data_IF_745755547623
#
_entry.id   IF_745755547623
#
_cell.length_a   1.000
_cell.length_b   1.000
_cell.length_c   1.000
_cell.angle_alpha   90.00
_cell.angle_beta   90.00
_cell.angle_gamma   90.00
#
_symmetry.space_group_name_H-M   'P 1'
#
loop_
_entity.id
_entity.type
_entity.pdbx_description
1 polymer ?
#
# COMPACT_ATOMS: atom_id res chain seq x y z
N UNK A 1 -13.39 3.66 20.18
CA UNK A 1 -13.27 2.90 18.68
C UNK A 1 -11.84 3.94 18.39
N UNK A 2 -11.21 3.09 18.09
CA UNK A 2 -10.15 4.10 17.35
C UNK A 2 -10.22 4.10 15.42
N UNK A 3 -10.86 4.88 14.48
CA UNK A 3 -11.09 4.82 13.59
C UNK A 3 -9.50 5.39 12.94
N UNK A 4 -9.31 3.83 12.42
CA UNK A 4 -7.60 3.79 11.26
C UNK A 4 -8.32 3.54 10.25
N UNK A 5 -7.49 4.73 9.47
CA UNK A 5 -7.63 5.28 8.42
C UNK A 5 -7.61 4.12 6.96
N UNK A 6 -6.40 3.73 7.75
CA UNK A 6 -4.99 2.62 7.48
C UNK A 6 -4.83 1.71 8.24
N UNK A 7 -4.45 0.19 8.30
CA UNK A 7 -4.36 -0.60 9.14
C UNK A 7 -3.58 -1.57 8.34
N UNK A 8 -2.90 -2.38 9.20
CA UNK A 8 -2.16 -3.42 9.11
C UNK A 8 -2.78 -4.92 9.32
N UNK A 9 -3.15 -6.00 8.77
CA UNK A 9 -3.65 -7.17 9.22
C UNK A 9 -2.90 -8.54 8.65
N UNK A 10 -2.35 -9.28 9.38
CA UNK A 10 -1.46 -10.05 9.14
C UNK A 10 -1.20 -10.50 7.50
N UNK A 11 -0.46 -9.70 7.38
CA UNK A 11 -0.15 -9.66 5.57
C UNK A 11 -1.17 -9.03 4.64
N UNK A 12 -2.26 -7.98 5.28
CA UNK A 12 -3.35 -7.26 4.67
C UNK A 12 -3.38 -6.29 4.91
N UNK A 13 -3.04 -4.98 4.11
CA UNK A 13 -3.49 -3.35 4.47
C UNK A 13 -4.83 -3.50 4.03
N UNK A 14 -5.43 -2.80 5.16
CA UNK A 14 -6.97 -2.28 5.03
C UNK A 14 -6.95 -1.07 5.23
N UNK A 15 -7.70 -0.50 4.18
CA UNK A 15 -7.86 1.05 4.15
C UNK A 15 -9.43 1.52 3.49
N UNK A 16 -9.56 2.58 3.77
CA UNK A 16 -11.09 3.35 3.18
C UNK A 16 -10.46 3.51 2.08
N UNK A 17 -12.15 3.23 0.90
CA UNK A 17 -11.71 3.80 -0.50
C UNK A 17 -12.76 4.85 -0.34
N UNK A 18 -11.29 6.11 -0.54
CA UNK A 18 -11.60 7.42 -0.30
C UNK A 18 -12.58 8.05 -1.32
N UNK A 19 -13.11 7.47 -2.45
CA UNK A 19 -13.75 7.57 -3.70
C UNK A 19 -15.33 7.45 -3.07
N UNK A 20 -15.46 6.86 -1.96
CA UNK A 20 -16.66 6.56 -2.21
C UNK A 20 -17.61 7.28 -0.74
N UNK A 21 -16.76 7.98 -0.48
CA UNK A 21 -16.98 8.94 0.78
C UNK A 21 -17.49 9.86 0.01
N UNK A 22 -18.57 10.81 1.10
CA UNK A 22 -19.34 10.82 2.02
C UNK A 22 -20.23 9.69 1.97
N UNK A 23 -20.59 9.38 0.46
CA UNK A 23 -21.62 8.35 0.54
C UNK A 23 -21.74 7.01 1.04
N UNK A 24 -20.70 6.89 0.99
CA UNK A 24 -20.35 5.22 1.66
C UNK A 24 -19.61 5.36 2.01
N UNK A 25 -19.14 4.33 3.38
CA UNK A 25 -18.27 3.92 3.48
C UNK A 25 -17.67 3.07 3.59
N UNK A 26 -16.70 2.38 3.03
CA UNK A 26 -16.37 1.28 2.19
C UNK A 26 -15.04 0.81 2.56
N UNK A 27 -14.56 -0.06 2.59
CA UNK A 27 -13.32 -1.05 2.91
C UNK A 27 -12.75 -1.89 1.87
N UNK A 28 -11.36 -1.71 1.23
CA UNK A 28 -10.82 -2.06 0.20
C UNK A 28 -9.31 -2.92 1.24
N UNK A 29 -9.25 -4.51 1.14
CA UNK A 29 -7.99 -4.92 1.07
C UNK A 29 -7.37 -5.33 -0.20
N UNK A 30 -5.63 -4.62 0.39
CA UNK A 30 -4.66 -4.81 -0.17
C UNK A 30 -3.40 -5.84 0.26
N UNK A 31 -3.43 -6.45 -0.54
CA UNK A 31 -2.39 -8.11 -0.61
C UNK A 31 -0.88 -7.78 -1.02
N UNK A 32 -0.84 -7.14 -2.11
CA UNK A 32 0.24 -7.13 -2.83
C UNK A 32 0.97 -5.37 -2.78
N UNK A 33 2.05 -5.16 -3.23
CA UNK A 33 2.49 -4.03 -3.42
C UNK A 33 2.19 -2.91 -4.58
N UNK A 34 1.88 -3.92 -5.73
CA UNK A 34 0.93 -3.78 -6.98
C UNK A 34 -0.77 -3.15 -6.36
N UNK A 35 -1.18 -3.78 -5.76
CA UNK A 35 -2.56 -3.50 -5.00
C UNK A 35 -2.61 -1.90 -4.83
N UNK A 36 -1.44 -1.74 -3.59
CA UNK A 36 -1.56 -0.43 -3.13
C UNK A 36 -1.07 0.31 -4.08
N UNK A 37 0.00 0.08 -4.83
CA UNK A 37 0.74 1.47 -6.43
C UNK A 37 -1.33 1.44 -6.91
N UNK A 38 -1.97 0.56 -7.44
CA UNK A 38 -3.34 0.80 -8.03
C UNK A 38 -4.41 1.92 -7.33
N UNK A 39 -4.30 1.45 -5.85
CA UNK A 39 -5.39 2.22 -4.84
C UNK A 39 -4.83 3.50 -5.08
N UNK A 40 -3.63 4.06 -5.16
CA UNK A 40 -3.00 5.28 -4.73
C UNK A 40 -3.04 6.25 -6.86
N UNK A 41 -3.05 5.18 -7.37
CA UNK A 41 -3.36 5.88 -8.44
C UNK A 41 -4.89 6.03 -8.92
N UNK A 42 -5.43 5.34 -8.36
CA UNK A 42 -7.11 5.23 -8.60
C UNK A 42 -7.65 6.18 -7.35
N UNK A 43 -6.83 6.95 -6.66
CA UNK A 43 -7.28 7.58 -5.59
C UNK A 43 -8.04 7.36 -4.65
N UNK A 44 -8.48 6.32 -4.71
CA UNK A 44 -8.99 5.07 -3.56
C UNK A 44 -7.84 5.29 -2.10
N UNK A 45 -6.70 5.84 -2.64
CA UNK A 45 -5.84 6.51 -1.49
C UNK A 45 -5.14 7.39 -1.67
N UNK A 46 -5.34 8.90 -0.80
CA UNK A 46 -4.93 10.50 -1.28
C UNK A 46 -4.56 10.72 0.02
N UNK A 47 -3.77 11.60 -0.15
CA UNK A 47 -3.48 12.54 0.88
C UNK A 47 -2.12 12.41 1.10
N UNK A 48 -1.27 13.45 1.25
CA UNK A 48 0.36 13.06 1.26
C UNK A 48 0.74 11.95 2.60
N UNK A 49 -0.16 12.49 3.88
CA UNK A 49 0.21 11.20 4.48
C UNK A 49 0.17 10.04 4.54
N UNK A 50 -1.15 9.78 4.17
CA UNK A 50 -1.82 8.43 3.84
C UNK A 50 -0.88 8.05 2.98
N UNK A 51 -0.45 8.71 1.93
CA UNK A 51 -0.07 8.28 0.93
C UNK A 51 1.33 7.43 1.44
N UNK A 52 2.34 8.16 2.28
CA UNK A 52 3.18 7.83 2.78
C UNK A 52 3.29 6.81 3.56
N UNK A 53 2.10 6.19 4.36
CA UNK A 53 2.19 5.23 4.87
C UNK A 53 1.48 4.01 4.26
N UNK A 54 0.55 4.06 3.14
CA UNK A 54 0.60 3.42 2.57
C UNK A 54 1.63 2.65 1.30
N UNK A 55 2.72 3.90 1.21
CA UNK A 55 3.60 2.79 0.38
C UNK A 55 4.86 2.16 1.53
N UNK A 56 5.15 2.33 2.39
CA UNK A 56 5.64 1.59 3.58
C UNK A 56 4.94 0.70 3.62
N UNK A 57 4.19 0.54 3.84
CA UNK A 57 2.63 -0.95 3.69
C UNK A 57 3.01 -1.50 2.59
N UNK A 58 2.97 -1.37 1.55
CA UNK A 58 3.40 -1.68 0.04
C UNK A 58 4.71 -1.99 -0.04
N UNK A 59 5.76 -1.75 0.66
CA UNK A 59 7.55 -2.29 0.73
C UNK A 59 7.32 -3.46 1.83
N UNK A 60 6.15 -2.89 2.81
CA UNK A 60 6.33 -4.14 4.12
C UNK A 60 5.79 -5.42 3.29
N UNK A 61 4.31 -5.24 2.62
CA UNK A 61 3.57 -6.61 1.76
C UNK A 61 4.69 -7.03 1.02
N UNK A 62 5.97 -6.73 0.41
CA UNK A 62 6.70 -7.01 -0.73
C UNK A 62 8.04 -8.18 0.61
N UNK A 63 8.15 -7.33 1.38
CA UNK A 63 8.55 -7.97 2.45
C UNK A 63 8.20 -9.43 2.86
N UNK A 64 6.82 -9.04 3.64
CA UNK A 64 5.93 -10.31 3.82
C UNK A 64 5.96 -11.54 3.00
N UNK A 65 5.38 -11.63 1.65
CA UNK A 65 5.51 -12.03 0.89
C UNK A 65 6.75 -12.72 -0.06
N UNK A 66 7.99 -11.96 0.50
CA UNK A 66 9.37 -12.80 -0.43
C UNK A 66 9.41 -13.97 0.06
N UNK A 67 10.00 -14.69 -1.43
CA UNK A 67 10.28 -16.10 -1.04
C UNK A 67 12.07 -15.70 -1.18
N UNK A 68 12.36 -14.90 -1.64
CA UNK A 68 14.04 -14.68 -1.19
C UNK A 68 14.75 -15.14 -0.19
N UNK A 69 16.02 -15.75 -0.60
CA UNK A 69 16.84 -16.66 0.38
C UNK A 69 17.91 -15.84 0.39
N UNK A 70 17.93 -14.91 0.30
CA UNK A 70 19.25 -13.79 0.31
C UNK A 70 18.63 -12.02 0.40
N UNK A 71 19.52 -11.77 1.77
CA UNK A 71 19.28 -10.27 1.20
C UNK A 71 19.44 -9.38 -0.05
N UNK A 72 20.43 -10.00 -0.81
CA UNK A 72 20.37 -9.31 -2.08
C UNK A 72 19.33 -9.33 -2.72
N UNK A 73 18.68 -10.40 -2.81
CA UNK A 73 16.93 -11.18 -3.52
C UNK A 73 16.05 -9.91 -3.08
N UNK A 74 15.75 -10.20 -1.78
CA UNK A 74 14.99 -9.06 -0.99
C UNK A 74 15.25 -7.76 -1.30
N UNK A 75 16.53 -7.19 -1.46
CA UNK A 75 16.77 -6.11 -1.79
C UNK A 75 16.15 -5.15 -2.83
N UNK A 76 16.48 -6.25 -4.19
CA UNK A 76 16.12 -6.03 -5.38
C UNK A 76 14.36 -6.24 -5.41
N UNK A 77 14.30 -6.79 -4.73
CA UNK A 77 12.42 -6.81 -4.74
C UNK A 77 11.81 -5.70 -4.59
N UNK A 78 12.31 -4.93 -2.93
CA UNK A 78 11.90 -3.82 -2.39
C UNK A 78 12.44 -2.73 -3.25
N UNK A 79 13.55 -2.70 -3.92
CA UNK A 79 13.78 -1.49 -5.11
C UNK A 79 12.84 -1.50 -6.24
N UNK A 80 12.61 -2.71 -6.43
CA UNK A 80 11.46 -2.79 -7.77
C UNK A 80 10.18 -2.01 -7.50
N UNK A 81 9.36 -2.57 -6.09
CA UNK A 81 8.28 -1.84 -5.50
C UNK A 81 8.58 -0.25 -4.68
N UNK A 82 9.56 -0.28 -4.32
CA UNK A 82 9.69 1.36 -4.20
C UNK A 82 9.94 2.05 -5.71
N UNK A 83 10.26 1.09 -6.41
CA UNK A 83 10.21 1.89 -8.17
C UNK A 83 8.86 2.32 -8.16
N UNK A 84 8.17 1.17 -8.53
CA UNK A 84 6.70 1.16 -8.59
C UNK A 84 5.69 2.12 -7.83
N UNK A 85 5.72 2.40 -6.68
CA UNK A 85 5.39 3.21 -5.45
C UNK A 85 5.40 4.49 -6.19
N UNK A 86 7.11 5.24 -6.02
CA UNK A 86 6.97 6.41 -6.53
C UNK A 86 6.31 6.90 -7.99
N UNK A 87 6.40 5.66 -8.72
CA UNK A 87 5.95 6.02 -9.95
C UNK A 87 4.55 6.17 -10.05
N UNK A 88 3.96 5.86 -9.07
CA UNK A 88 2.09 6.41 -8.65
C UNK A 88 2.28 7.78 -8.81
N UNK A 89 3.13 8.40 -8.16
CA UNK A 89 2.67 10.31 -8.35
C UNK A 89 4.11 10.86 -8.56
N UNK A 90 4.10 11.74 -9.43
CA UNK A 90 5.52 11.88 -9.38
C UNK A 90 5.75 13.17 -8.83
N UNK A 91 4.48 13.88 -8.59
CA UNK A 91 4.75 15.49 -8.12
C UNK A 91 4.73 15.49 -6.72
#
# INVERSE_FOLDING_TARGET
MSLRTIEWRDGVVVTIDQTKLPTQEVYVELKTCEDIAYAIKEMKVRGAPLIGVAAAMGLALTAFRSKARSRQDLMKELEASAKLLRETRPT
#
